data_IF_064039016120
#
_entry.id   IF_064039016120
#
_cell.length_a   1.000
_cell.length_b   1.000
_cell.length_c   1.000
_cell.angle_alpha   90.00
_cell.angle_beta   90.00
_cell.angle_gamma   90.00
#
_symmetry.space_group_name_H-M   'P 1'
#
loop_
_entity.id
_entity.type
_entity.pdbx_description
1 polymer ?
#
# COMPACT_ATOMS: atom_id res chain seq x y z
N UNK A 1 -60.55 -8.86 25.54
CA UNK A 1 -60.15 -7.63 25.80
C UNK A 1 -59.78 -7.28 27.22
N UNK A 2 -60.01 -7.84 28.62
CA UNK A 2 -59.97 -7.38 30.00
C UNK A 2 -58.72 -9.09 30.48
N UNK A 3 -58.34 -10.09 29.57
CA UNK A 3 -57.63 -11.28 30.47
C UNK A 3 -56.34 -11.58 29.18
N UNK A 4 -56.40 -10.64 27.84
CA UNK A 4 -55.53 -11.30 27.01
C UNK A 4 -53.68 -10.58 27.35
N UNK A 5 -54.21 -8.94 27.94
CA UNK A 5 -53.40 -8.19 29.03
C UNK A 5 -52.37 -8.37 30.02
N UNK A 6 -52.86 -9.97 30.72
CA UNK A 6 -52.18 -10.36 31.81
C UNK A 6 -50.91 -11.08 31.23
N UNK A 7 -50.35 -11.65 30.20
CA UNK A 7 -50.15 -13.01 29.67
C UNK A 7 -48.50 -12.11 29.61
N UNK A 8 -48.76 -10.98 28.70
CA UNK A 8 -48.05 -10.17 27.78
C UNK A 8 -46.76 -9.38 29.67
N UNK A 9 -46.83 -9.40 30.26
CA UNK A 9 -46.62 -9.01 31.62
C UNK A 9 -44.96 -9.95 32.24
N UNK A 10 -45.28 -10.96 32.04
CA UNK A 10 -44.77 -12.26 32.60
C UNK A 10 -43.37 -12.64 31.40
N UNK A 11 -43.68 -12.53 30.42
CA UNK A 11 -42.48 -13.37 30.15
C UNK A 11 -40.85 -12.01 29.81
N UNK A 12 -41.50 -10.66 30.23
CA UNK A 12 -40.49 -9.69 29.98
C UNK A 12 -39.83 -9.38 31.33
N UNK A 13 -40.03 -10.63 32.38
CA UNK A 13 -39.58 -10.31 33.42
C UNK A 13 -38.42 -12.13 33.86
N UNK A 14 -38.16 -12.57 32.78
CA UNK A 14 -37.29 -14.08 33.19
C UNK A 14 -36.37 -13.23 32.48
N UNK A 15 -36.54 -12.39 30.67
CA UNK A 15 -35.47 -12.40 30.15
C UNK A 15 -34.02 -11.46 30.49
N UNK A 16 -34.76 -10.77 31.78
CA UNK A 16 -34.00 -9.85 32.36
C UNK A 16 -32.91 -10.09 33.65
N UNK A 17 -32.97 -11.55 33.88
CA UNK A 17 -32.43 -12.13 35.18
C UNK A 17 -31.11 -12.63 34.02
N UNK A 18 -30.94 -13.45 33.23
CA UNK A 18 -30.12 -14.47 32.65
C UNK A 18 -28.94 -13.42 32.14
N UNK A 19 -29.07 -12.62 31.43
CA UNK A 19 -28.08 -11.54 30.95
C UNK A 19 -26.71 -11.33 31.99
N UNK A 20 -27.39 -11.46 33.09
CA UNK A 20 -26.28 -10.84 34.11
C UNK A 20 -25.70 -11.89 34.62
N UNK A 21 -25.57 -13.35 34.26
CA UNK A 21 -25.20 -14.52 34.41
C UNK A 21 -23.74 -14.25 33.71
N UNK A 22 -23.95 -13.62 32.71
CA UNK A 22 -23.08 -13.56 31.93
C UNK A 22 -21.40 -13.14 31.80
N UNK A 23 -21.74 -11.98 32.09
CA UNK A 23 -20.78 -11.16 32.07
C UNK A 23 -19.24 -11.31 33.51
N UNK A 24 -19.98 -11.95 34.35
CA UNK A 24 -19.52 -12.70 35.64
C UNK A 24 -18.23 -13.35 35.41
N UNK A 25 -18.21 -13.71 34.26
CA UNK A 25 -17.11 -14.94 34.29
C UNK A 25 -15.68 -14.86 33.15
N UNK A 26 -15.77 -13.73 32.62
CA UNK A 26 -14.67 -13.21 31.54
C UNK A 26 -13.90 -12.66 32.45
N UNK A 27 -13.57 -11.91 33.62
CA UNK A 27 -13.12 -11.34 34.65
C UNK A 27 -11.82 -12.64 35.70
N UNK A 28 -12.14 -13.38 35.45
CA UNK A 28 -11.41 -14.59 35.97
C UNK A 28 -10.15 -15.16 35.25
N UNK A 29 -10.33 -14.45 34.06
CA UNK A 29 -9.16 -15.36 33.13
C UNK A 29 -7.65 -14.86 32.86
N UNK A 30 -7.73 -13.33 33.67
CA UNK A 30 -6.42 -12.41 33.40
C UNK A 30 -5.41 -12.15 34.16
N UNK A 31 -5.40 -13.04 35.35
CA UNK A 31 -4.43 -13.06 36.40
C UNK A 31 -3.45 -14.63 36.37
N UNK A 32 -2.81 -14.96 35.51
CA UNK A 32 -1.61 -15.84 35.64
C UNK A 32 -0.69 -15.94 34.35
N UNK A 33 -0.03 -15.06 33.87
CA UNK A 33 1.62 -15.18 33.45
C UNK A 33 2.60 -14.18 33.64
N UNK A 34 2.76 -14.16 34.97
CA UNK A 34 4.10 -13.14 35.19
C UNK A 34 5.30 -14.30 36.17
N UNK A 35 6.37 -14.73 35.51
CA UNK A 35 7.70 -14.99 36.24
C UNK A 35 8.78 -15.67 35.33
N UNK A 36 9.55 -15.67 35.83
CA UNK A 36 11.18 -16.18 35.28
C UNK A 36 11.46 -15.78 34.07
N UNK A 37 12.85 -15.80 33.65
CA UNK A 37 13.55 -15.71 34.52
C UNK A 37 15.13 -15.21 34.19
N UNK A 38 15.73 -14.56 34.85
CA UNK A 38 17.47 -14.17 34.93
C UNK A 38 17.57 -15.12 35.56
N UNK A 39 19.16 -15.62 35.57
CA UNK A 39 20.40 -15.74 36.14
C UNK A 39 22.06 -15.90 35.65
N UNK A 40 22.78 -15.21 35.51
CA UNK A 40 24.19 -15.63 35.76
C UNK A 40 25.01 -16.25 35.08
N UNK A 41 26.57 -15.76 34.39
CA UNK A 41 27.59 -16.41 34.82
C UNK A 41 27.87 -18.18 34.64
N UNK A 42 28.71 -18.39 33.62
CA UNK A 42 29.87 -19.11 34.16
C UNK A 42 31.09 -18.64 33.55
N UNK A 43 32.62 -18.43 33.52
CA UNK A 43 33.31 -18.25 33.38
C UNK A 43 34.09 -20.23 32.71
N UNK A 44 35.25 -20.12 31.41
CA UNK A 44 36.09 -20.73 32.06
C UNK A 44 37.46 -20.53 30.75
N UNK A 45 38.79 -19.52 31.30
CA UNK A 45 39.77 -20.01 30.66
C UNK A 45 40.87 -20.91 29.93
N UNK A 46 41.40 -20.13 28.89
CA UNK A 46 42.64 -20.36 28.90
C UNK A 46 43.12 -21.47 27.88
N UNK A 47 44.06 -20.96 26.62
CA UNK A 47 45.06 -21.65 26.17
C UNK A 47 46.14 -20.79 25.72
N UNK A 48 47.38 -21.06 26.12
CA UNK A 48 48.60 -19.83 25.62
C UNK A 48 49.34 -20.98 24.30
N UNK A 49 50.07 -20.84 23.71
CA UNK A 49 51.49 -21.43 23.20
C UNK A 49 51.80 -20.40 22.10
N UNK A 50 53.15 -20.22 22.83
CA UNK A 50 54.12 -19.57 22.07
C UNK A 50 55.42 -20.70 21.37
N UNK A 51 56.09 -20.76 20.15
CA UNK A 51 56.68 -20.09 19.62
C UNK A 51 58.29 -20.57 19.52
N UNK A 52 59.22 -20.43 18.60
CA UNK A 52 60.52 -20.45 18.49
C UNK A 52 61.04 -22.14 18.29
N UNK A 53 61.35 -21.81 16.60
CA UNK A 53 62.59 -22.02 16.14
C UNK A 53 63.87 -22.79 15.76
N UNK A 54 64.81 -22.51 15.04
CA UNK A 54 66.02 -23.19 14.50
C UNK A 54 66.02 -24.88 13.95
N UNK A 55 66.53 -24.61 12.60
CA UNK A 55 67.90 -24.02 11.95
C UNK A 55 68.99 -24.97 12.02
N UNK A 56 69.82 -25.71 11.20
CA UNK A 56 70.71 -25.99 11.38
C UNK A 56 71.13 -26.78 9.96
N UNK A 57 72.45 -27.00 9.52
CA UNK A 57 73.70 -26.25 9.16
C UNK A 57 74.36 -26.54 7.26
N UNK A 58 74.82 -26.08 6.92
CA UNK A 58 76.40 -26.73 6.32
C UNK A 58 76.83 -25.57 5.42
N UNK A 59 78.40 -25.20 5.82
CA UNK A 59 79.73 -24.65 5.53
C UNK A 59 80.05 -25.31 4.47
N UNK A 60 81.02 -25.40 3.07
CA UNK A 60 82.01 -23.96 3.13
C UNK A 60 81.72 -23.78 1.36
N UNK A 61 83.18 -22.01 1.43
CA UNK A 61 83.86 -21.95 0.77
C UNK A 61 83.81 -21.93 -1.02
N UNK A 62 84.06 -21.25 -1.98
CA UNK A 62 85.14 -20.26 -2.38
C UNK A 62 84.62 -19.60 -3.66
N UNK A 63 84.99 -18.34 -4.08
CA UNK A 63 85.85 -17.47 -3.65
C UNK A 63 85.86 -15.49 -4.67
N UNK A 64 86.18 -15.10 -4.41
CA UNK A 64 86.37 -13.62 -5.59
C UNK A 64 85.93 -12.92 -6.04
N UNK A 65 85.64 -11.57 -7.01
CA UNK A 65 85.59 -10.66 -7.58
C UNK A 65 84.30 -10.76 -8.51
N UNK A 66 84.04 -9.55 -9.33
CA UNK A 66 84.13 -8.01 -9.17
C UNK A 66 83.33 -7.73 -9.33
N UNK A 67 83.01 -5.97 -9.28
CA UNK A 67 82.28 -5.44 -8.90
C UNK A 67 81.06 -4.51 -9.79
N UNK A 68 80.18 -4.59 -10.16
CA UNK A 68 79.33 -4.03 -10.84
C UNK A 68 78.25 -2.92 -10.13
N UNK A 69 78.24 -2.11 -10.03
CA UNK A 69 76.71 -1.12 -9.46
C UNK A 69 76.22 -0.75 -10.40
N UNK A 70 74.62 -1.44 -10.21
CA UNK A 70 73.29 -1.09 -10.57
C UNK A 70 72.57 -0.41 -10.10
N UNK A 71 72.44 1.36 -9.59
CA UNK A 71 71.72 1.87 -9.22
C UNK A 71 70.18 1.60 -9.40
N UNK A 72 69.29 1.02 -8.49
CA UNK A 72 67.80 1.32 -8.37
C UNK A 72 67.35 2.62 -8.70
N UNK A 73 66.34 2.82 -9.67
CA UNK A 73 65.78 4.02 -9.27
C UNK A 73 64.30 3.85 -8.05
N UNK A 74 64.56 5.01 -7.56
CA UNK A 74 63.41 5.02 -6.77
C UNK A 74 62.38 6.11 -7.20
N UNK A 75 61.18 5.12 -7.60
CA UNK A 75 60.27 5.77 -8.22
C UNK A 75 58.92 4.56 -7.35
N UNK A 76 58.31 3.53 -6.82
CA UNK A 76 57.49 3.08 -7.03
C UNK A 76 56.59 2.80 -5.73
N UNK A 77 57.50 3.44 -4.92
CA UNK A 77 56.34 4.06 -3.43
C UNK A 77 55.90 5.00 -3.43
N UNK A 78 55.48 6.44 -4.68
CA UNK A 78 54.93 7.10 -3.96
C UNK A 78 53.50 7.07 -4.99
N UNK A 79 53.08 6.33 -5.04
CA UNK A 79 51.44 6.35 -5.40
C UNK A 79 50.97 5.67 -4.97
N UNK A 80 51.14 4.63 -3.88
CA UNK A 80 51.10 4.01 -2.87
C UNK A 80 50.94 4.83 -1.43
N UNK A 81 51.47 5.63 -1.32
CA UNK A 81 51.44 7.05 -0.34
C UNK A 81 50.13 7.89 -0.26
N UNK A 82 50.27 7.83 -1.92
CA UNK A 82 48.72 9.08 -2.24
C UNK A 82 47.97 8.20 -2.20
N UNK A 83 47.66 6.92 -2.84
CA UNK A 83 46.33 6.86 -2.72
C UNK A 83 45.84 6.16 -0.62
N UNK A 84 46.79 5.62 0.09
CA UNK A 84 46.94 5.40 1.32
C UNK A 84 46.36 6.58 1.73
N UNK A 85 47.34 8.08 1.50
CA UNK A 85 46.55 9.19 2.26
C UNK A 85 45.04 10.02 1.85
N UNK A 86 44.87 9.32 0.46
CA UNK A 86 43.50 9.53 0.07
C UNK A 86 42.22 8.75 0.97
N UNK A 87 42.62 7.68 0.78
CA UNK A 87 41.98 6.74 1.83
C UNK A 87 41.48 6.78 3.11
N UNK A 88 42.77 7.22 3.78
CA UNK A 88 42.49 7.83 4.87
C UNK A 88 41.97 9.05 5.49
N UNK A 89 42.21 10.39 4.42
CA UNK A 89 41.27 11.52 4.34
C UNK A 89 39.92 11.20 3.85
N UNK A 90 39.18 10.21 3.33
CA UNK A 90 37.98 9.51 2.83
C UNK A 90 36.99 9.23 4.03
N UNK A 91 38.02 8.22 4.85
CA UNK A 91 37.67 7.53 6.02
C UNK A 91 37.57 8.53 6.94
N UNK A 92 38.35 9.84 7.10
CA UNK A 92 37.91 10.98 8.31
C UNK A 92 37.05 11.91 7.88
N UNK A 93 36.83 12.09 6.38
CA UNK A 93 35.70 13.15 5.67
C UNK A 93 33.97 12.05 6.01
N UNK A 94 33.91 10.89 5.85
CA UNK A 94 32.95 9.85 6.21
C UNK A 94 32.63 9.82 7.66
N UNK A 95 33.88 9.64 8.25
CA UNK A 95 33.67 9.46 9.87
C UNK A 95 33.46 11.00 10.45
N UNK A 96 33.84 11.91 9.74
CA UNK A 96 33.08 13.41 10.40
C UNK A 96 31.99 13.34 9.93
N UNK A 97 31.46 13.16 8.78
CA UNK A 97 29.95 13.34 8.49
C UNK A 97 28.99 12.49 9.35
N UNK A 98 29.36 11.27 9.66
CA UNK A 98 28.92 10.18 10.82
C UNK A 98 28.64 11.05 12.05
N UNK A 99 29.62 11.42 12.57
CA UNK A 99 29.76 12.01 13.79
C UNK A 99 28.68 13.19 14.36
N UNK A 100 28.26 13.98 12.84
CA UNK A 100 27.67 15.33 12.56
C UNK A 100 26.09 14.58 12.97
N UNK A 101 25.79 13.67 11.90
CA UNK A 101 24.52 12.86 11.99
C UNK A 101 24.61 12.47 13.38
N UNK A 102 25.32 11.90 14.05
CA UNK A 102 25.15 11.29 15.12
C UNK A 102 24.74 11.86 16.47
N UNK A 103 25.39 13.13 16.45
CA UNK A 103 25.63 13.92 17.48
C UNK A 103 24.40 15.33 17.47
N UNK A 104 23.43 14.93 16.26
CA UNK A 104 22.09 15.84 16.40
C UNK A 104 22.44 17.40 15.72
N UNK A 105 23.23 17.79 15.75
CA UNK A 105 23.96 18.92 15.33
C UNK A 105 23.30 19.77 13.95
N UNK A 106 22.84 18.67 13.56
CA UNK A 106 22.29 19.15 12.17
C UNK A 106 21.04 19.83 12.32
N UNK A 107 20.36 19.52 13.65
CA UNK A 107 19.04 20.06 13.78
C UNK A 107 19.32 21.54 14.38
N UNK A 108 20.36 22.32 15.15
CA UNK A 108 20.56 23.18 16.40
C UNK A 108 21.16 24.21 15.07
N UNK A 109 21.16 24.16 13.65
CA UNK A 109 20.88 25.05 12.51
C UNK A 109 19.44 25.33 12.19
N UNK A 110 17.99 24.77 11.93
CA UNK A 110 17.08 24.31 11.91
C UNK A 110 16.33 25.22 13.04
N UNK A 111 17.19 26.01 14.12
CA UNK A 111 16.63 26.63 15.47
C UNK A 111 16.47 27.89 14.86
N UNK A 112 17.27 28.75 13.78
CA UNK A 112 17.35 29.93 13.77
C UNK A 112 16.31 30.58 13.09
N UNK A 113 15.46 29.47 12.61
CA UNK A 113 14.72 30.51 11.51
C UNK A 113 15.12 31.30 10.11
N UNK A 114 16.37 31.30 10.02
CA UNK A 114 16.94 31.77 8.94
C UNK A 114 16.83 30.36 7.52
N UNK A 115 17.17 30.92 6.32
CA UNK A 115 17.02 30.09 5.11
C UNK A 115 18.28 29.45 4.92
N UNK A 116 18.55 28.09 5.05
CA UNK A 116 19.37 27.16 4.42
C UNK A 116 19.59 26.79 3.19
N UNK A 117 20.48 26.74 2.79
CA UNK A 117 20.70 26.19 0.96
C UNK A 117 20.17 24.92 0.53
N UNK A 118 20.13 24.94 -0.23
CA UNK A 118 18.86 23.79 -1.03
C UNK A 118 20.12 22.45 -0.28
N UNK A 119 20.91 22.45 -1.06
CA UNK A 119 21.95 21.21 -0.45
C UNK A 119 21.81 20.69 0.86
N UNK A 120 21.83 21.63 1.66
CA UNK A 120 21.76 21.41 3.44
C UNK A 120 20.56 20.89 3.40
N UNK A 121 19.82 21.54 2.48
CA UNK A 121 17.86 20.70 3.35
C UNK A 121 17.65 19.57 2.63
N UNK A 122 18.63 19.43 1.55
CA UNK A 122 17.81 18.01 0.59
C UNK A 122 19.59 16.61 1.71
N UNK A 123 20.26 17.33 1.82
CA UNK A 123 20.88 16.44 3.02
C UNK A 123 20.14 16.20 4.20
N UNK A 124 19.67 17.20 4.79
CA UNK A 124 18.71 17.35 6.05
C UNK A 124 18.12 16.39 6.03
N UNK A 125 16.83 16.13 4.76
CA UNK A 125 15.91 15.22 4.29
C UNK A 125 16.18 13.84 4.07
N UNK A 126 17.09 13.40 3.52
CA UNK A 126 17.33 12.44 3.29
C UNK A 126 18.01 11.60 4.30
N UNK A 127 18.36 12.39 5.28
CA UNK A 127 18.64 11.86 6.69
C UNK A 127 17.84 11.69 7.48
N UNK A 128 16.84 12.27 7.71
CA UNK A 128 16.07 12.33 8.42
C UNK A 128 14.94 11.13 7.79
N UNK A 129 15.10 11.02 6.91
CA UNK A 129 14.15 9.69 6.13
C UNK A 129 14.75 8.61 6.67
N UNK A 130 16.14 8.47 5.84
CA UNK A 130 17.02 7.22 6.23
C UNK A 130 16.76 6.90 8.02
N UNK A 131 16.81 8.24 9.00
CA UNK A 131 16.85 8.07 10.76
C UNK A 131 15.61 7.50 11.26
N UNK A 132 14.34 8.14 10.45
CA UNK A 132 13.20 7.91 10.98
C UNK A 132 11.98 7.23 10.17
N UNK A 133 12.18 7.24 8.85
CA UNK A 133 11.00 6.68 8.16
C UNK A 133 11.35 5.27 7.22
N UNK A 134 12.46 4.81 7.36
CA UNK A 134 12.68 3.53 6.96
C UNK A 134 13.08 2.34 7.69
N UNK A 135 13.03 1.22 7.49
CA UNK A 135 13.07 0.28 8.28
C UNK A 135 14.93 -0.19 8.04
N UNK A 136 15.04 -1.09 8.65
CA UNK A 136 16.82 -1.59 8.70
C UNK A 136 17.03 -2.13 7.59
N UNK A 137 18.26 -1.77 7.08
CA UNK A 137 18.47 -2.70 5.56
C UNK A 137 18.13 -1.62 4.12
N UNK A 138 16.89 -0.71 4.44
CA UNK A 138 16.23 0.06 3.22
C UNK A 138 17.34 1.22 3.56
N UNK A 139 17.67 1.99 2.36
CA UNK A 139 18.02 3.27 1.91
C UNK A 139 17.91 4.39 1.15
N UNK A 140 17.30 5.32 1.32
CA UNK A 140 17.48 6.25 0.41
C UNK A 140 18.51 7.29 -0.05
N UNK A 141 18.77 7.32 -1.09
CA UNK A 141 19.80 8.34 -1.97
C UNK A 141 19.46 9.45 -2.65
N UNK A 142 20.20 10.69 -2.62
CA UNK A 142 19.82 11.63 -2.97
C UNK A 142 20.18 12.29 -4.21
N UNK A 143 18.91 12.00 -5.35
CA UNK A 143 19.61 12.59 -6.71
C UNK A 143 19.73 13.48 -7.06
N UNK A 144 18.76 14.62 -6.53
CA UNK A 144 18.53 15.73 -6.46
C UNK A 144 17.49 17.11 -5.66
N UNK A 145 18.10 18.05 -5.91
CA UNK A 145 16.67 19.42 -5.28
C UNK A 145 16.91 20.28 -6.49
N UNK A 146 15.72 21.01 -6.06
CA UNK A 146 15.23 22.02 -7.02
C UNK A 146 14.71 23.10 -6.15
N UNK A 147 14.69 24.28 -6.20
CA UNK A 147 13.46 25.30 -5.85
C UNK A 147 12.90 25.77 -6.51
N UNK A 148 11.42 25.47 -5.35
CA UNK A 148 9.92 25.90 -6.27
C UNK A 148 9.20 26.85 -4.97
N UNK A 149 9.84 27.88 -5.70
CA UNK A 149 8.65 29.02 -5.15
C UNK A 149 9.40 28.82 -2.73
N UNK A 150 8.84 28.74 -2.08
CA UNK A 150 9.15 28.94 -0.51
C UNK A 150 9.71 27.21 -0.12
N UNK A 151 9.94 26.43 -1.36
CA UNK A 151 9.74 25.37 -0.53
C UNK A 151 11.13 24.84 -1.37
N UNK A 152 12.04 24.14 -0.96
CA UNK A 152 13.29 23.02 -1.83
C UNK A 152 12.24 21.78 -2.33
N UNK A 153 12.27 21.11 -3.24
CA UNK A 153 11.73 20.18 -3.96
C UNK A 153 12.85 18.81 -3.78
N UNK A 154 13.17 17.85 -2.90
CA UNK A 154 13.82 17.10 -2.92
C UNK A 154 13.45 15.81 -3.64
N UNK A 155 14.38 15.60 -4.46
CA UNK A 155 14.62 13.92 -5.37
C UNK A 155 15.71 12.98 -4.79
N UNK A 156 14.92 11.73 -4.64
CA UNK A 156 16.01 10.87 -3.98
C UNK A 156 15.42 9.24 -4.53
N UNK A 157 15.90 8.27 -4.49
CA UNK A 157 15.57 6.98 -4.74
C UNK A 157 15.96 6.09 -3.69
N UNK A 158 15.04 5.29 -3.52
CA UNK A 158 15.18 4.24 -2.55
C UNK A 158 14.93 2.96 -3.70
N UNK A 159 15.55 1.96 -3.39
CA UNK A 159 15.43 0.35 -4.56
C UNK A 159 15.02 0.49 -5.67
N UNK A 160 15.60 1.17 -6.18
CA UNK A 160 16.05 1.91 -7.79
C UNK A 160 14.57 2.57 -8.43
N UNK A 161 13.48 2.94 -7.37
CA UNK A 161 12.68 3.55 -7.92
C UNK A 161 12.88 5.54 -7.22
N UNK A 162 12.70 6.52 -8.32
CA UNK A 162 12.84 7.53 -8.10
C UNK A 162 11.41 8.03 -6.90
N UNK A 163 11.65 9.04 -6.15
CA UNK A 163 10.76 9.45 -5.12
C UNK A 163 11.22 11.33 -4.67
N UNK A 164 9.88 11.71 -4.67
CA UNK A 164 10.40 13.54 -4.42
C UNK A 164 9.28 13.94 -3.26
N UNK A 165 10.09 14.72 -2.43
CA UNK A 165 9.10 15.34 -0.97
C UNK A 165 9.66 16.76 -1.17
N UNK A 166 8.84 17.96 -0.56
CA UNK A 166 9.30 18.84 -0.12
C UNK A 166 9.66 19.63 1.47
N UNK A 167 10.74 20.46 1.51
CA UNK A 167 11.36 21.14 2.85
C UNK A 167 11.05 22.58 2.39
N UNK A 168 10.79 23.13 4.08
CA UNK A 168 10.38 24.40 4.21
C UNK A 168 11.97 24.98 3.70
N UNK A 169 12.15 26.78 3.28
CA UNK A 169 13.42 27.09 3.30
C UNK A 169 14.72 27.35 4.25
N UNK A 170 13.90 26.78 5.51
CA UNK A 170 14.27 26.76 7.01
C UNK A 170 15.26 25.47 7.28
N UNK A 171 14.28 24.35 6.45
CA UNK A 171 14.71 22.96 6.97
C UNK A 171 13.93 22.09 7.83
N UNK A 172 12.62 23.06 8.89
CA UNK A 172 12.69 22.50 9.63
C UNK A 172 10.64 21.24 9.03
N UNK A 173 10.28 21.59 7.76
CA UNK A 173 9.13 20.95 8.18
C UNK A 173 9.30 19.77 6.76
N UNK A 174 9.50 19.05 6.38
CA UNK A 174 8.86 17.99 5.43
C UNK A 174 7.68 17.41 5.22
N UNK A 175 7.43 17.45 3.75
CA UNK A 175 6.46 16.87 3.40
C UNK A 175 6.58 15.93 2.69
N UNK A 176 6.49 14.68 3.64
CA UNK A 176 6.71 13.47 2.71
C UNK A 176 5.40 12.77 1.81
N UNK A 177 3.87 13.56 1.82
CA UNK A 177 3.01 13.56 1.42
C UNK A 177 3.08 14.82 0.62
N UNK A 178 3.20 14.87 -1.02
CA UNK A 178 3.05 15.98 -1.32
C UNK A 178 2.39 16.21 -2.78
N UNK A 179 1.46 16.87 -3.35
CA UNK A 179 0.22 16.99 -4.68
C UNK A 179 0.89 18.35 -5.16
N UNK A 180 2.30 18.48 -6.21
CA UNK A 180 2.21 19.75 -6.89
C UNK A 180 0.70 19.87 -7.96
N UNK A 181 0.61 21.01 -7.38
CA UNK A 181 -1.10 21.12 -8.19
C UNK A 181 -1.43 21.06 -9.46
N UNK A 182 0.28 22.14 -10.06
CA UNK A 182 -0.06 22.12 -11.54
C UNK A 182 0.87 21.13 -12.25
N UNK A 183 1.43 20.16 -11.63
CA UNK A 183 1.34 19.06 -11.97
C UNK A 183 -0.02 18.24 -12.27
N UNK A 184 -0.62 17.93 -11.38
CA UNK A 184 -1.96 17.45 -11.09
C UNK A 184 -3.20 17.92 -11.56
N UNK A 185 -2.58 19.14 -11.35
CA UNK A 185 -4.00 20.42 -12.50
C UNK A 185 -3.56 19.73 -14.43
N UNK A 186 -2.44 19.40 -14.45
CA UNK A 186 -1.98 19.01 -15.76
C UNK A 186 -2.29 17.37 -16.20
N UNK A 187 -2.23 16.65 -15.19
CA UNK A 187 -2.36 15.55 -15.03
C UNK A 187 -4.62 15.25 -15.05
N UNK A 188 -4.97 16.21 -14.47
CA UNK A 188 -6.22 16.63 -15.13
C UNK A 188 -7.05 16.51 -16.00
N UNK A 189 -6.29 17.98 -16.36
CA UNK A 189 -6.59 18.89 -18.17
C UNK A 189 -6.07 17.26 -19.03
N UNK A 190 -4.93 16.88 -18.12
CA UNK A 190 -4.17 15.48 -19.41
C UNK A 190 -5.41 14.49 -19.11
N UNK A 191 -6.09 14.26 -18.03
CA UNK A 191 -7.31 12.73 -17.76
C UNK A 191 -8.38 13.14 -18.80
N UNK A 192 -8.83 14.57 -18.46
CA UNK A 192 -10.09 14.76 -19.90
C UNK A 192 -9.82 14.83 -20.99
N UNK A 193 -8.23 15.10 -21.32
CA UNK A 193 -7.75 14.93 -23.09
C UNK A 193 -6.65 13.69 -23.44
N UNK A 194 -6.19 13.07 -22.42
CA UNK A 194 -4.79 11.88 -22.70
C UNK A 194 -5.12 10.68 -21.77
N UNK A 195 -6.43 10.21 -21.35
CA UNK A 195 -6.97 8.95 -21.38
C UNK A 195 -7.21 8.35 -23.09
N UNK A 196 -7.34 8.50 -24.20
CA UNK A 196 -7.37 8.27 -25.07
C UNK A 196 -6.05 7.43 -25.32
N UNK A 197 -6.06 6.42 -24.34
CA UNK A 197 -5.48 4.73 -24.68
C UNK A 197 -6.38 4.83 -25.63
N UNK A 198 -5.85 4.03 -27.06
CA UNK A 198 -6.65 2.95 -27.50
C UNK A 198 -7.20 1.85 -27.08
N UNK A 199 -8.31 1.44 -27.15
CA UNK A 199 -8.32 -0.07 -26.27
C UNK A 199 -8.15 -1.15 -26.67
N UNK A 200 -6.43 -1.10 -26.25
CA UNK A 200 -5.38 -2.35 -26.25
C UNK A 200 -5.80 -3.73 -26.15
N UNK A 201 -7.07 -3.44 -25.31
CA UNK A 201 -7.66 -5.09 -25.09
C UNK A 201 -7.69 -5.49 -26.77
N UNK A 202 -7.76 -6.59 -26.70
CA UNK A 202 -7.97 -7.26 -28.79
C UNK A 202 -9.43 -7.21 -28.64
N UNK A 203 -10.62 -6.94 -29.23
CA UNK A 203 -12.24 -6.81 -29.57
C UNK A 203 -12.52 -8.60 -29.63
N UNK A 204 -13.03 -8.93 -28.51
CA UNK A 204 -13.32 -10.15 -28.76
C UNK A 204 -15.41 -10.47 -29.39
N UNK A 205 -15.84 -11.61 -29.37
CA UNK A 205 -17.13 -12.11 -28.93
C UNK A 205 -18.49 -11.67 -27.68
N UNK A 206 -17.39 -12.10 -26.69
CA UNK A 206 -17.95 -11.78 -25.50
C UNK A 206 -16.27 -11.14 -24.54
N UNK A 207 -16.48 -9.63 -24.56
CA UNK A 207 -15.22 -9.37 -23.76
C UNK A 207 -15.49 -9.91 -21.98
N UNK A 208 -13.80 -9.99 -21.70
CA UNK A 208 -13.62 -10.08 -19.96
C UNK A 208 -13.39 -8.17 -19.60
N UNK A 209 -14.46 -8.16 -18.99
CA UNK A 209 -14.48 -6.63 -18.01
C UNK A 209 -14.78 -6.72 -16.81
N UNK A 210 -13.15 -6.42 -16.17
CA UNK A 210 -12.64 -6.25 -15.12
C UNK A 210 -12.34 -5.00 -13.56
N UNK A 211 -13.27 -4.99 -12.92
CA UNK A 211 -12.88 -3.41 -12.23
C UNK A 211 -12.68 -3.82 -11.02
N UNK A 212 -11.17 -3.27 -10.95
CA UNK A 212 -10.26 -3.50 -9.78
C UNK A 212 -10.83 -1.94 -8.48
N UNK A 213 -10.82 -2.09 -7.42
CA UNK A 213 -11.37 -1.75 -6.90
C UNK A 213 -10.99 -2.03 -5.33
N UNK A 214 -11.15 -1.23 -4.33
CA UNK A 214 -11.42 -1.62 -3.10
C UNK A 214 -12.83 -0.81 -2.45
N UNK A 215 -13.23 -1.83 -1.72
CA UNK A 215 -15.04 -1.59 -1.22
C UNK A 215 -15.09 -0.40 -0.49
N UNK A 216 -14.41 -0.12 0.22
CA UNK A 216 -14.72 1.30 1.00
C UNK A 216 -14.20 2.16 0.13
N UNK A 217 -13.17 1.88 -0.52
CA UNK A 217 -13.02 3.31 -1.60
C UNK A 217 -14.28 4.63 -1.66
N UNK A 218 -14.09 5.82 -1.60
CA UNK A 218 -14.94 6.75 -2.12
C UNK A 218 -15.23 6.75 -3.82
N UNK A 219 -14.05 6.03 -4.15
CA UNK A 219 -14.31 6.43 -5.67
C UNK A 219 -14.39 4.38 -6.41
N UNK A 220 -14.11 3.69 -5.88
CA UNK A 220 -14.13 2.70 -5.95
C UNK A 220 -16.52 2.13 -5.75
N UNK A 221 -16.78 2.61 -4.96
CA UNK A 221 -18.06 2.69 -4.76
C UNK A 221 -18.49 3.57 -5.82
N UNK A 222 -18.29 4.53 -6.19
CA UNK A 222 -18.55 5.54 -7.21
C UNK A 222 -18.63 5.12 -8.78
N UNK A 223 -17.63 3.99 -9.20
CA UNK A 223 -17.27 3.61 -9.89
C UNK A 223 -18.16 1.83 -10.06
N UNK A 224 -18.25 1.37 -9.03
CA UNK A 224 -19.30 0.12 -8.89
C UNK A 224 -20.84 0.68 -9.67
N UNK A 225 -21.31 1.74 -8.78
CA UNK A 225 -22.57 2.55 -8.93
C UNK A 225 -22.61 2.89 -10.23
N UNK A 226 -21.61 3.51 -11.05
CA UNK A 226 -21.39 3.58 -12.24
C UNK A 226 -21.60 2.31 -13.41
N UNK A 227 -21.21 1.40 -13.48
CA UNK A 227 -20.54 0.30 -13.87
C UNK A 227 -21.70 -0.59 -14.02
N UNK A 228 -22.56 -0.85 -12.70
CA UNK A 228 -23.49 -2.11 -12.81
C UNK A 228 -25.11 -1.81 -13.43
N UNK A 229 -25.28 -0.84 -13.69
CA UNK A 229 -26.51 -0.90 -15.22
C UNK A 229 -26.10 -1.01 -16.15
N UNK A 230 -24.62 -0.70 -16.88
CA UNK A 230 -23.96 -1.26 -18.03
C UNK A 230 -23.74 -2.83 -18.07
N UNK A 231 -23.55 -3.68 -16.92
CA UNK A 231 -23.18 -5.01 -16.75
C UNK A 231 -24.93 -5.50 -16.78
N UNK A 232 -25.82 -4.93 -15.97
CA UNK A 232 -27.14 -5.43 -15.69
C UNK A 232 -27.74 -5.39 -17.57
N UNK A 233 -27.18 -4.23 -17.85
CA UNK A 233 -27.80 -4.26 -19.53
C UNK A 233 -27.51 -5.36 -20.33
N UNK A 234 -25.65 -5.46 -20.60
CA UNK A 234 -25.22 -6.34 -21.12
C UNK A 234 -25.33 -8.02 -20.75
N UNK A 235 -24.98 -7.96 -19.68
CA UNK A 235 -25.82 -9.67 -18.92
C UNK A 235 -24.73 -10.69 -19.45
N UNK A 236 -25.18 -11.41 -19.90
CA UNK A 236 -24.65 -12.98 -20.80
C UNK A 236 -23.40 -12.07 -22.09
N UNK A 237 -23.48 -11.24 -22.14
CA UNK A 237 -22.76 -11.06 -23.76
C UNK A 237 -21.37 -10.22 -22.90
N UNK A 238 -21.14 -10.18 -21.59
CA UNK A 238 -20.05 -9.59 -21.15
C UNK A 238 -19.65 -11.01 -20.25
N UNK A 239 -18.33 -11.00 -19.30
CA UNK A 239 -17.27 -11.88 -18.42
C UNK A 239 -17.36 -10.50 -17.95
N UNK A 240 -18.06 -10.36 -16.83
CA UNK A 240 -17.87 -8.99 -15.73
C UNK A 240 -17.49 -9.66 -14.81
N UNK A 241 -16.29 -9.28 -13.68
CA UNK A 241 -15.40 -9.64 -12.76
C UNK A 241 -15.14 -8.33 -11.65
N UNK A 242 -15.77 -7.86 -11.08
CA UNK A 242 -14.90 -7.01 -9.40
C UNK A 242 -14.43 -8.00 -9.61
N UNK A 243 -12.98 -7.24 -8.45
CA UNK A 243 -11.82 -7.86 -9.13
C UNK A 243 -11.08 -6.67 -7.70
N UNK A 244 -9.81 -6.95 -7.12
CA UNK A 244 -9.91 -6.21 -5.81
C UNK A 244 -8.29 -5.60 -6.20
N UNK A 245 -7.91 -4.57 -5.48
CA UNK A 245 -6.63 -4.05 -5.71
C UNK A 245 -5.49 -4.53 -4.70
N UNK A 246 -4.44 -5.04 -4.71
CA UNK A 246 -3.51 -6.14 -4.13
C UNK A 246 -3.26 -5.37 -2.51
N UNK A 247 -4.01 -4.49 -2.46
CA UNK A 247 -3.83 -4.05 -0.87
C UNK A 247 -5.20 -3.03 -0.21
N UNK A 248 -5.15 -2.82 1.06
CA UNK A 248 -6.70 -2.61 1.18
C UNK A 248 -5.92 -1.11 2.14
N UNK A 249 -7.07 0.06 1.79
CA UNK A 249 -6.64 1.48 2.48
C UNK A 249 -7.65 1.77 3.83
N UNK A 250 -8.50 0.94 3.75
CA UNK A 250 -9.86 1.12 4.75
C UNK A 250 -9.34 0.06 6.14
N UNK A 251 -8.53 -0.38 6.42
CA UNK A 251 -8.18 -1.92 6.96
C UNK A 251 -9.25 -2.85 7.25
N UNK A 252 -9.23 -3.62 7.87
CA UNK A 252 -9.90 -4.37 8.62
C UNK A 252 -11.50 -5.42 7.84
N UNK A 253 -12.22 -3.95 8.12
CA UNK A 253 -13.42 -3.65 7.62
C UNK A 253 -13.85 -4.09 5.81
N UNK A 254 -12.46 -3.65 4.90
CA UNK A 254 -12.32 -3.75 3.41
C UNK A 254 -12.06 -4.69 3.35
N UNK A 255 -10.78 -5.62 4.13
CA UNK A 255 -10.45 -6.85 3.87
C UNK A 255 -11.17 -8.38 3.87
N UNK A 256 -12.14 -7.59 5.21
CA UNK A 256 -13.40 -8.78 5.20
C UNK A 256 -14.61 -8.21 4.07
N UNK A 257 -15.09 -7.18 3.59
CA UNK A 257 -15.86 -7.04 2.28
C UNK A 257 -15.11 -7.73 1.55
N UNK A 258 -14.19 -7.61 0.89
CA UNK A 258 -13.37 -7.74 -0.32
C UNK A 258 -13.07 -9.37 -0.28
N UNK A 259 -12.92 -9.75 0.89
CA UNK A 259 -13.26 -11.49 0.80
C UNK A 259 -14.63 -12.24 0.82
N UNK A 260 -15.61 -11.33 1.14
CA UNK A 260 -16.81 -11.97 1.13
C UNK A 260 -17.48 -11.51 -0.18
N UNK A 261 -17.23 -10.25 -0.93
CA UNK A 261 -17.43 -10.03 -2.50
C UNK A 261 -16.90 -10.75 -3.30
N UNK A 262 -15.41 -11.42 -3.12
CA UNK A 262 -14.93 -12.39 -3.88
C UNK A 262 -15.76 -13.91 -3.67
N UNK A 263 -15.98 -14.60 -2.93
CA UNK A 263 -16.70 -15.37 -2.08
C UNK A 263 -17.76 -15.64 -2.38
N UNK A 264 -18.53 -14.73 -2.33
CA UNK A 264 -20.11 -13.87 -3.14
C UNK A 264 -19.81 -14.84 -4.84
N UNK A 265 -19.48 -13.43 -5.44
CA UNK A 265 -18.80 -13.89 -7.04
C UNK A 265 -18.46 -15.72 -7.73
N UNK A 266 -17.46 -16.14 -6.45
CA UNK A 266 -16.87 -17.37 -6.78
C UNK A 266 -17.95 -18.58 -7.07
N UNK A 267 -18.50 -18.50 -5.78
CA UNK A 267 -19.54 -19.93 -5.50
C UNK A 267 -20.92 -19.25 -5.81
N UNK A 268 -21.18 -17.96 -6.48
CA UNK A 268 -22.70 -17.66 -5.94
C UNK A 268 -23.27 -16.90 -6.94
N UNK A 269 -22.48 -16.48 -8.23
CA UNK A 269 -22.29 -15.38 -9.15
C UNK A 269 -24.00 -14.95 -9.35
N UNK A 270 -24.86 -15.66 -9.95
CA UNK A 270 -25.96 -15.29 -10.28
C UNK A 270 -26.71 -14.59 -8.51
N UNK A 271 -26.12 -14.49 -7.62
CA UNK A 271 -26.49 -13.17 -6.61
C UNK A 271 -25.44 -11.99 -6.29
N UNK A 272 -24.44 -12.18 -7.09
CA UNK A 272 -23.24 -11.18 -6.38
C UNK A 272 -24.08 -10.10 -6.83
N UNK A 273 -24.77 -9.41 -8.32
CA UNK A 273 -24.99 -7.87 -8.40
C UNK A 273 -25.94 -7.70 -7.76
N UNK A 274 -26.91 -8.86 -7.19
CA UNK A 274 -27.97 -8.41 -6.05
C UNK A 274 -27.09 -7.85 -4.83
N UNK A 275 -26.45 -8.67 -4.03
CA UNK A 275 -25.44 -8.57 -2.97
C UNK A 275 -24.54 -7.23 -2.93
N UNK A 276 -23.93 -7.04 -3.85
CA UNK A 276 -23.21 -5.69 -4.54
C UNK A 276 -23.95 -4.43 -4.46
N UNK A 277 -24.91 -4.47 -4.83
CA UNK A 277 -26.48 -3.78 -5.23
C UNK A 277 -27.06 -3.19 -3.96
N UNK A 278 -26.80 -4.13 -3.11
CA UNK A 278 -27.79 -3.83 -1.89
C UNK A 278 -26.26 -3.13 -0.65
N UNK A 279 -25.62 -3.75 -1.19
CA UNK A 279 -23.92 -2.94 -0.36
C UNK A 279 -23.91 -2.21 0.21
N UNK A 280 -23.94 -1.30 -1.52
CA UNK A 280 -23.96 0.13 -2.17
C UNK A 280 -24.85 1.04 -1.81
N UNK A 281 -26.01 0.56 -1.19
CA UNK A 281 -26.89 1.21 -0.26
C UNK A 281 -26.73 1.96 0.51
N UNK A 282 -25.25 1.52 1.16
CA UNK A 282 -25.11 2.27 2.39
C UNK A 282 -25.78 1.77 3.41
N UNK A 283 -25.30 2.54 4.89
CA UNK A 283 -25.95 2.36 6.35
C UNK A 283 -25.99 3.76 6.82
N UNK A 284 -27.24 4.29 7.51
CA UNK A 284 -27.31 5.47 8.78
C UNK A 284 -27.80 7.14 7.79
N UNK A 285 -27.57 7.91 8.45
CA UNK A 285 -27.94 9.47 8.12
C UNK A 285 -26.21 9.51 7.49
N UNK A 286 -26.66 10.13 5.89
CA UNK A 286 -25.48 11.28 5.57
C UNK A 286 -24.71 12.49 6.19
N UNK A 287 -24.09 12.18 6.37
CA UNK A 287 -23.12 13.22 6.94
C UNK A 287 -23.27 14.88 6.93
N UNK A 288 -22.55 15.73 7.39
CA UNK A 288 -22.70 17.06 7.70
C UNK A 288 -22.38 17.11 5.85
N UNK A 289 -21.25 16.60 5.17
CA UNK A 289 -20.95 16.87 3.70
C UNK A 289 -21.43 16.01 3.09
N UNK A 290 -23.04 15.18 3.28
CA UNK A 290 -23.91 14.48 2.48
C UNK A 290 -23.81 13.23 1.45
N UNK A 291 -22.90 12.98 3.00
CA UNK A 291 -21.70 11.30 2.06
C UNK A 291 -22.34 10.42 2.64
N UNK A 292 -23.01 9.22 2.63
CA UNK A 292 -22.77 8.13 3.50
C UNK A 292 -21.66 7.09 3.31
N UNK A 293 -20.83 7.44 4.30
CA UNK A 293 -19.20 6.60 4.03
C UNK A 293 -19.31 4.91 4.74
N UNK A 294 -20.58 4.54 4.99
CA UNK A 294 -20.43 3.09 5.70
C UNK A 294 -21.22 2.30 4.54
N UNK A 295 -20.88 1.51 4.25
CA UNK A 295 -21.79 -0.05 3.45
C UNK A 295 -22.93 -0.54 4.33
N UNK A 296 -24.12 -0.65 3.66
CA UNK A 296 -24.76 -1.74 4.14
C UNK A 296 -25.27 -2.26 5.33
N UNK A 297 -25.95 -3.52 5.86
CA UNK A 297 -25.58 -4.21 6.92
C UNK A 297 -25.15 -5.57 6.01
N UNK A 298 -24.21 -6.30 6.00
CA UNK A 298 -23.38 -7.42 5.46
C UNK A 298 -24.90 -8.48 5.07
N UNK A 299 -25.14 -9.07 6.62
CA UNK A 299 -25.69 -9.68 7.12
C UNK A 299 -27.44 -9.41 6.59
N UNK A 300 -27.89 -8.60 6.19
CA UNK A 300 -29.11 -7.94 5.76
C UNK A 300 -29.00 -8.13 4.63
N UNK A 301 -27.94 -7.66 3.45
CA UNK A 301 -27.62 -8.31 2.19
C UNK A 301 -27.13 -9.58 1.38
N UNK A 302 -27.02 -10.36 2.68
CA UNK A 302 -26.84 -11.80 2.61
C UNK A 302 -28.16 -12.45 2.49
N UNK A 303 -28.78 -12.32 3.53
CA UNK A 303 -30.92 -12.46 3.98
C UNK A 303 -31.17 -11.72 2.01
N UNK A 304 -31.39 -10.42 1.69
CA UNK A 304 -32.12 -9.91 0.69
C UNK A 304 -31.69 -10.80 -0.66
N UNK A 305 -30.17 -10.85 -0.71
CA UNK A 305 -30.01 -11.70 -2.14
C UNK A 305 -29.78 -13.28 -1.81
N UNK A 306 -30.31 -13.48 -0.54
CA UNK A 306 -30.63 -15.04 -0.45
C UNK A 306 -29.63 -15.55 -0.79
N UNK A 307 -28.23 -15.53 -0.45
CA UNK A 307 -27.31 -15.93 -0.72
C UNK A 307 -27.08 -17.13 0.82
N UNK A 308 -26.49 -18.59 0.38
CA UNK A 308 -26.29 -19.04 1.43
C UNK A 308 -24.90 -19.47 2.07
N UNK A 309 -25.09 -19.11 3.41
CA UNK A 309 -24.10 -18.66 4.53
C UNK A 309 -22.88 -19.68 5.13
N UNK A 310 -23.85 -21.23 4.54
CA UNK A 310 -22.75 -22.30 4.96
C UNK A 310 -21.47 -22.21 4.14
N UNK A 311 -22.44 -21.68 2.19
CA UNK A 311 -21.20 -21.77 1.52
C UNK A 311 -20.05 -20.72 1.59
N UNK A 312 -20.89 -19.43 1.82
CA UNK A 312 -20.04 -18.59 2.19
C UNK A 312 -18.75 -18.60 3.06
N UNK A 313 -19.37 -18.78 4.24
CA UNK A 313 -18.06 -19.42 5.66
C UNK A 313 -17.27 -20.24 4.77
N UNK A 314 -17.70 -20.85 4.37
CA UNK A 314 -16.74 -22.11 3.82
C UNK A 314 -15.73 -21.51 2.50
N UNK A 315 -16.15 -20.86 1.78
CA UNK A 315 -15.11 -20.16 1.02
C UNK A 315 -14.60 -19.03 1.90
N UNK A 316 -14.55 -18.63 2.74
CA UNK A 316 -14.12 -17.16 3.39
C UNK A 316 -12.77 -17.69 4.10
N UNK A 317 -12.99 -19.41 4.85
CA UNK A 317 -12.19 -19.83 5.50
C UNK A 317 -10.80 -20.20 4.00
N UNK A 318 -11.53 -20.96 3.25
CA UNK A 318 -10.60 -21.26 2.38
C UNK A 318 -9.72 -20.39 1.49
N UNK A 319 -10.48 -19.46 0.71
CA UNK A 319 -9.34 -17.91 0.85
C UNK A 319 -8.25 -17.53 2.20
N UNK A 320 -8.56 -17.39 2.96
CA UNK A 320 -7.99 -17.30 3.68
C UNK A 320 -7.09 -17.95 3.92
N UNK A 321 -6.85 -19.29 3.82
CA UNK A 321 -5.80 -20.37 4.01
C UNK A 321 -4.78 -20.29 2.27
N UNK A 322 -5.61 -19.73 1.19
CA UNK A 322 -5.22 -19.80 -0.11
C UNK A 322 -3.99 -18.42 -0.25
N UNK A 323 -4.99 -17.11 0.55
CA UNK A 323 -4.00 -16.13 -0.03
C UNK A 323 -3.61 -15.48 1.34
N UNK A 324 -3.34 -16.14 2.34
CA UNK A 324 -3.27 -15.78 3.72
C UNK A 324 -3.43 -14.38 4.53
N UNK A 325 -4.95 -14.29 4.12
CA UNK A 325 -5.65 -13.19 4.49
C UNK A 325 -5.28 -12.23 5.59
N UNK A 326 -5.50 -12.95 6.63
CA UNK A 326 -5.49 -12.61 8.34
C UNK A 326 -4.13 -12.40 8.23
N UNK A 327 -3.21 -13.32 8.03
CA UNK A 327 -1.58 -13.34 8.14
C UNK A 327 -1.08 -12.35 7.44
N UNK A 328 -1.72 -11.59 6.18
CA UNK A 328 -1.16 -10.33 5.70
C UNK A 328 -1.82 -9.15 6.78
N UNK A 329 -2.77 -9.37 6.53
CA UNK A 329 -3.58 -8.26 7.94
C UNK A 329 -2.44 -8.40 9.43
N UNK A 330 -1.91 -9.42 9.86
CA UNK A 330 -1.60 -9.00 11.17
C UNK A 330 -0.42 -8.70 11.02
N UNK A 331 0.72 -9.17 9.96
CA UNK A 331 1.99 -8.78 9.55
C UNK A 331 2.34 -7.71 8.88
N UNK A 332 2.05 -7.02 9.82
CA UNK A 332 2.63 -5.04 10.11
C UNK A 332 4.03 -5.13 9.37
N UNK A 333 4.59 -5.80 9.41
CA UNK A 333 6.37 -5.77 8.55
C UNK A 333 5.91 -5.97 7.30
N UNK A 334 5.26 -6.63 6.94
CA UNK A 334 4.86 -7.07 5.35
C UNK A 334 4.32 -5.71 4.64
N UNK A 335 3.05 -4.51 5.42
CA UNK A 335 2.36 -3.48 4.57
C UNK A 335 3.27 -2.98 3.96
N UNK A 336 2.45 -3.06 3.21
CA UNK A 336 2.70 -1.76 1.67
C UNK A 336 2.97 -0.39 2.25
N UNK A 337 4.13 0.11 2.01
CA UNK A 337 4.84 1.30 2.85
C UNK A 337 4.71 1.42 4.08
N UNK A 338 4.76 0.64 4.91
CA UNK A 338 4.43 0.48 6.01
C UNK A 338 3.00 1.09 6.53
N UNK A 339 2.14 0.93 5.82
CA UNK A 339 0.53 1.85 5.99
C UNK A 339 -0.30 0.48 5.75
N UNK A 340 -0.30 0.15 4.66
CA UNK A 340 -1.56 -0.46 4.20
C UNK A 340 -1.31 -2.09 3.93
N UNK A 341 -2.19 -3.45 4.71
CA UNK A 341 -2.53 -4.62 4.79
C UNK A 341 -2.27 -4.84 3.22
N UNK A 342 -1.33 -6.37 2.95
CA UNK A 342 -1.92 -6.66 1.63
C UNK A 342 -3.09 -7.66 0.94
N UNK A 343 -3.75 -7.56 0.38
CA UNK A 343 -4.99 -8.38 0.06
C UNK A 343 -4.59 -9.10 -1.53
N UNK A 344 -4.09 -10.32 -0.96
CA UNK A 344 -3.32 -10.97 -2.59
C UNK A 344 -4.16 -11.33 -3.28
N UNK A 345 -5.93 -11.46 -3.11
CA UNK A 345 -6.63 -12.44 -3.93
C UNK A 345 -6.34 -12.37 -5.31
N UNK A 346 -6.02 -11.26 -6.20
CA UNK A 346 -6.06 -10.71 -7.24
C UNK A 346 -4.52 -9.96 -7.72
N UNK A 347 -3.56 -10.24 -6.69
CA UNK A 347 -2.18 -9.61 -6.78
C UNK A 347 -1.24 -10.10 -8.09
N UNK A 348 -1.64 -11.12 -8.88
CA UNK A 348 -1.37 -11.82 -10.10
C UNK A 348 -1.87 -10.67 -11.65
N UNK A 349 -3.42 -10.21 -11.39
CA UNK A 349 -3.62 -9.71 -12.29
C UNK A 349 -3.42 -8.23 -12.01
N UNK A 350 -3.55 -7.78 -10.55
CA UNK A 350 -2.80 -6.47 -10.32
C UNK A 350 -1.66 -6.42 -11.43
N UNK A 351 -0.35 -7.02 -10.90
CA UNK A 351 1.08 -7.08 -11.66
C UNK A 351 0.75 -6.70 -13.16
N UNK A 352 0.20 -7.87 -14.00
CA UNK A 352 -0.29 -8.04 -15.05
C UNK A 352 -0.61 -6.79 -16.15
N UNK A 353 -1.52 -6.27 -15.28
CA UNK A 353 -2.15 -5.08 -15.95
C UNK A 353 -1.72 -3.67 -15.66
N UNK A 354 -0.60 -4.06 -14.30
CA UNK A 354 -0.12 -2.66 -14.04
C UNK A 354 -1.11 -1.71 -12.98
N UNK A 355 -2.56 -2.50 -12.19
CA UNK A 355 -3.23 -2.25 -11.70
C UNK A 355 -2.35 -1.37 -10.05
N UNK A 356 -2.65 -0.04 -9.68
CA UNK A 356 -1.87 0.24 -8.71
C UNK A 356 -2.89 1.44 -7.81
N UNK A 357 -4.43 0.72 -7.84
CA UNK A 357 -5.42 1.88 -6.86
C UNK A 357 -6.67 1.61 -7.41
N UNK A 358 -7.71 2.23 -6.92
CA UNK A 358 -9.05 1.96 -6.96
C UNK A 358 -9.63 3.24 -7.30
N UNK A 359 -10.72 3.38 -8.50
CA UNK A 359 -10.74 2.65 -9.11
C UNK A 359 -10.20 2.38 -10.79
N UNK A 360 -9.50 1.04 -11.24
CA UNK A 360 -9.01 0.59 -12.38
C UNK A 360 -10.05 -0.34 -12.81
N UNK A 361 -10.85 0.18 -14.16
CA UNK A 361 -11.21 -0.52 -15.40
C UNK A 361 -10.06 -1.34 -16.00
N UNK A 362 -10.67 -2.36 -16.66
CA UNK A 362 -9.74 -3.40 -17.19
C UNK A 362 -10.67 -4.03 -18.32
N UNK A 363 -10.60 -3.93 -19.38
CA UNK A 363 -11.52 -4.60 -20.79
C UNK A 363 -9.89 -5.42 -21.92
N UNK A 364 -10.64 -6.93 -21.67
CA UNK A 364 -9.52 -7.73 -22.37
C UNK A 364 -8.17 -7.79 -21.99
N UNK A 365 -8.20 -7.43 -20.93
CA UNK A 365 -6.51 -7.50 -20.01
C UNK A 365 -5.79 -6.46 -20.91
N UNK A 366 -6.24 -5.08 -20.80
CA UNK A 366 -6.19 -4.15 -21.10
C UNK A 366 -6.43 -2.53 -20.02
N UNK A 367 -6.02 -1.89 -19.72
CA UNK A 367 -6.59 -0.71 -18.73
C UNK A 367 -7.48 0.01 -20.23
N UNK A 368 -8.64 0.89 -19.86
CA UNK A 368 -9.63 1.16 -20.08
C UNK A 368 -10.39 2.42 -19.27
N UNK A 369 -10.77 3.55 -19.81
CA UNK A 369 -11.38 4.69 -19.54
C UNK A 369 -13.25 4.34 -19.49
N UNK A 370 -13.98 4.72 -18.20
CA UNK A 370 -15.28 4.40 -18.10
C UNK A 370 -15.82 5.71 -17.77
N UNK A 371 -15.87 6.94 -18.00
CA UNK A 371 -16.63 8.13 -17.02
C UNK A 371 -16.64 8.11 -15.52
N UNK A 372 -16.70 6.77 -14.85
CA UNK A 372 -17.44 6.61 -13.61
C UNK A 372 -19.06 6.56 -13.54
N UNK A 373 -19.59 6.64 -15.12
CA UNK A 373 -20.70 7.02 -15.53
C UNK A 373 -21.31 5.42 -16.06
N UNK A 374 -22.54 5.54 -16.06
CA UNK A 374 -22.77 4.11 -16.75
C UNK A 374 -23.12 4.13 -18.42
N UNK A 375 -23.75 5.43 -18.76
CA UNK A 375 -23.64 5.66 -20.34
C UNK A 375 -21.87 5.80 -20.84
N UNK A 376 -20.64 5.94 -20.50
CA UNK A 376 -19.31 5.85 -20.50
C UNK A 376 -18.80 4.63 -20.50
N UNK A 377 -19.13 3.88 -19.03
CA UNK A 377 -19.04 2.24 -19.37
C UNK A 377 -19.45 1.62 -20.09
N UNK A 378 -20.95 1.53 -20.26
CA UNK A 378 -21.50 0.62 -21.57
C UNK A 378 -20.98 1.22 -23.01
N UNK A 379 -20.47 2.02 -23.42
CA UNK A 379 -19.58 2.97 -24.39
C UNK A 379 -18.27 2.03 -24.23
N UNK A 380 -17.24 2.25 -23.52
CA UNK A 380 -16.59 1.30 -23.24
C UNK A 380 -16.06 -0.04 -23.36
N UNK A 381 -17.39 -1.00 -23.13
CA UNK A 381 -17.30 -1.51 -23.19
C UNK A 381 -17.98 -2.25 -24.33
N UNK A 382 -18.46 -1.73 -24.96
CA UNK A 382 -19.37 -1.52 -26.26
C UNK A 382 -18.30 -1.55 -27.64
N UNK A 383 -17.38 -0.37 -27.23
CA UNK A 383 -16.05 -0.70 -28.14
C UNK A 383 -15.09 -1.59 -28.77
N UNK A 384 -15.06 -2.40 -27.11
CA UNK A 384 -14.53 -3.89 -27.30
C UNK A 384 -15.01 -5.36 -27.84
N UNK A 385 -16.47 -5.08 -28.09
CA UNK A 385 -16.72 -6.12 -29.01
C UNK A 385 -16.47 -6.49 -30.80
N UNK A 386 -16.45 -7.25 -31.43
CA UNK A 386 -16.22 -7.32 -32.67
C UNK A 386 -16.99 -7.03 -33.21
N UNK A 387 -18.51 -7.33 -33.20
CA UNK A 387 -19.71 -6.77 -33.45
C UNK A 387 -20.06 -6.81 -32.49
N UNK A 388 -20.81 -5.36 -32.03
CA UNK A 388 -21.76 -5.02 -30.91
C UNK A 388 -23.17 -5.59 -30.61
N UNK A 389 -23.53 -5.87 -29.80
CA UNK A 389 -25.05 -6.70 -29.49
C UNK A 389 -25.93 -5.49 -29.35
N UNK A 390 -27.29 -5.98 -29.01
CA UNK A 390 -28.23 -4.63 -29.40
C UNK A 390 -28.40 -3.64 -27.93
N UNK A 391 -27.61 -4.87 -27.14
CA UNK A 391 -27.89 -4.18 -25.77
C UNK A 391 -26.92 -2.77 -25.87
N UNK A 392 -26.07 -2.85 -26.69
CA UNK A 392 -25.14 -1.28 -26.90
C UNK A 392 -25.99 -0.23 -27.18
N UNK A 393 -26.85 -0.44 -27.38
CA UNK A 393 -28.38 1.17 -28.02
C UNK A 393 -29.09 1.44 -26.12
N UNK A 394 -28.60 1.06 -25.44
CA UNK A 394 -29.39 1.14 -24.23
C UNK A 394 -28.78 2.53 -23.96
N UNK A 395 -29.93 3.84 -23.89
CA UNK A 395 -29.78 4.62 -23.19
C UNK A 395 -29.56 4.75 -21.65
N UNK A 396 -28.32 4.58 -21.35
CA UNK A 396 -28.24 5.01 -19.70
C UNK A 396 -27.62 5.97 -19.57
N UNK A 397 -28.05 6.42 -17.73
CA UNK A 397 -27.16 7.63 -17.18
C UNK A 397 -25.86 8.22 -17.65
N UNK A 398 -25.58 9.11 -17.91
CA UNK A 398 -24.72 9.87 -18.29
C UNK A 398 -24.20 10.73 -16.90
N UNK A 399 -24.49 10.74 -15.57
CA UNK A 399 -24.78 11.24 -14.41
C UNK A 399 -23.80 10.62 -13.42
N UNK A 400 -22.60 10.99 -13.03
CA UNK A 400 -21.85 10.42 -12.54
C UNK A 400 -22.33 10.05 -11.15
N UNK A 401 -22.65 8.93 -10.50
CA UNK A 401 -22.88 8.84 -9.32
C UNK A 401 -21.72 9.64 -8.20
N UNK A 402 -22.64 10.06 -6.73
CA UNK A 402 -21.90 10.35 -5.90
C UNK A 402 -20.43 9.19 -5.56
N UNK A 403 -19.42 10.13 -4.90
CA UNK A 403 -18.11 9.23 -4.17
C UNK A 403 -18.57 8.65 -2.38
N UNK A 404 -18.18 7.94 -1.97
CA UNK A 404 -18.95 6.50 -1.33
C UNK A 404 -20.12 5.66 -1.62
N UNK A 405 -20.62 5.83 -0.14
CA UNK A 405 -21.93 4.95 0.01
C UNK A 405 -23.07 5.53 -0.73
N UNK A 406 -24.64 5.23 -1.24
CA UNK A 406 -25.47 5.33 -1.06
C UNK A 406 -26.22 5.64 -2.84
N UNK A 407 -27.19 4.88 -3.07
CA UNK A 407 -27.87 5.81 -4.69
C UNK A 407 -28.38 6.93 -4.75
N UNK A 408 -28.02 8.11 -4.02
CA UNK A 408 -28.32 9.56 -3.68
C UNK A 408 -26.92 10.57 -4.34
N UNK A 409 -27.90 11.20 -5.14
CA UNK A 409 -27.46 11.99 -5.89
C UNK A 409 -26.35 12.00 -6.98
N UNK A 410 -26.21 12.95 -7.51
CA UNK A 410 -25.17 13.32 -8.37
C UNK A 410 -24.14 13.82 -8.54
N UNK A 411 -22.82 13.07 -8.52
CA UNK A 411 -21.92 13.81 -8.17
C UNK A 411 -21.25 14.87 -8.61
N UNK A 412 -21.01 16.41 -8.40
CA UNK A 412 -20.13 17.47 -8.27
C UNK A 412 -18.75 16.60 -8.39
N UNK A 413 -17.19 17.18 -9.20
CA UNK A 413 -16.41 16.88 -8.74
C UNK A 413 -15.94 17.68 -7.46
N UNK A 414 -16.64 17.52 -6.25
CA UNK A 414 -15.60 17.97 -4.86
C UNK A 414 -15.00 16.58 -4.81
N UNK A 415 -13.59 16.99 -4.60
CA UNK A 415 -12.13 16.05 -4.43
C UNK A 415 -13.19 15.26 -3.14
N UNK A 416 -13.39 13.79 -2.63
CA UNK A 416 -12.66 13.22 -1.53
C UNK A 416 -11.24 12.79 -1.73
N UNK A 417 -10.78 13.35 -0.30
CA UNK A 417 -9.39 12.79 -0.03
C UNK A 417 -9.04 11.68 0.51
N UNK A 418 -8.73 10.36 -0.11
CA UNK A 418 -8.32 9.45 0.41
C UNK A 418 -7.07 9.82 1.74
N UNK A 419 -7.34 9.21 2.90
CA UNK A 419 -6.18 10.28 3.73
C UNK A 419 -5.82 9.09 4.76
#
# INVERSE_FOLDING_TARGET
MEEEKKHHEHEHHEHHEEHKAHEHKEQEAHEHRSEHKEHEHHEHKENESHSEHKEHEHHPEHTHHEAHEHKKSASEKKWQILSVSLAILLVISIGAIFAVVISGGYFEAAASGEAISADEAAESAVAFINANLLQEGITANLTGVAEKSEVYNVNFTIEDRDYSTYVTKDGRLLFIDSIDTVEFAAQQEGQEQQETQEPSGTKSDKPEVELFVMSYCPYGTQAEKGIIPAVNALGDKIDFNLRFVYYAMHGEKEITEQTREYCIQEEQPDKFMAYLTCFLEGSGEASSSGYITEGNDPDYCIEQAGIDAEQLESCIESADETFAITANLEDTSSWLSGRYPLFNVDAAKNQAYGVSGSPTLVINGAKASGGRDSASYLKAICDSFNEAPEECETELSSSTPTPYFGWGGTGANTAAECG
#
